data_IF_462978223946
#
_entry.id   IF_462978223946
#
_cell.length_a   1.000
_cell.length_b   1.000
_cell.length_c   1.000
_cell.angle_alpha   90.00
_cell.angle_beta   90.00
_cell.angle_gamma   90.00
#
_symmetry.space_group_name_H-M   'P 1'
#
loop_
_entity.id
_entity.type
_entity.pdbx_description
1 polymer ?
#
# COMPACT_ATOMS: atom_id res chain seq x y z
N UNK A 1 -20.61 5.90 -13.44
CA UNK A 1 -20.52 5.24 -12.06
C UNK A 1 -18.73 4.70 -12.17
N UNK A 2 -17.90 5.63 -11.97
CA UNK A 2 -16.52 4.90 -12.24
C UNK A 2 -16.41 3.53 -10.74
N UNK A 3 -16.72 2.79 -11.63
CA UNK A 3 -16.26 1.54 -10.59
C UNK A 3 -14.54 1.57 -10.38
N UNK A 4 -14.59 2.42 -9.11
CA UNK A 4 -12.93 2.19 -8.80
C UNK A 4 -12.28 1.18 -8.53
N UNK A 5 -11.13 1.07 -9.22
CA UNK A 5 -10.61 0.12 -8.34
C UNK A 5 -9.82 -0.38 -7.60
N UNK A 6 -11.14 -0.90 -6.69
CA UNK A 6 -11.11 -1.94 -5.31
C UNK A 6 -10.02 -2.99 -4.73
N UNK A 7 -9.07 -2.85 -6.00
CA UNK A 7 -7.95 -3.69 -5.51
C UNK A 7 -6.56 -2.25 -5.23
N UNK A 8 -6.65 -1.12 -4.79
CA UNK A 8 -5.85 -0.39 -4.04
C UNK A 8 -4.54 -0.41 -5.23
N UNK A 9 -4.69 -0.65 -6.73
CA UNK A 9 -3.77 -0.60 -7.81
C UNK A 9 -3.07 1.04 -7.64
N UNK A 10 -1.94 1.39 -7.18
CA UNK A 10 -1.59 2.20 -7.90
C UNK A 10 -1.09 2.54 -9.00
N UNK A 11 -1.27 3.15 -10.04
CA UNK A 11 -0.70 2.90 -11.27
C UNK A 11 0.49 3.78 -11.37
N UNK A 12 1.42 3.89 -12.40
CA UNK A 12 3.04 4.18 -12.48
C UNK A 12 2.74 5.85 -12.15
N UNK A 13 1.59 6.56 -12.99
CA UNK A 13 1.77 7.92 -13.34
C UNK A 13 1.62 8.30 -11.50
N UNK A 14 0.32 7.50 -11.14
CA UNK A 14 0.06 7.83 -9.48
C UNK A 14 1.05 7.67 -8.53
N UNK A 15 1.69 6.36 -8.95
CA UNK A 15 3.01 5.98 -8.12
C UNK A 15 4.48 7.23 -7.77
N UNK A 16 4.29 7.54 -8.98
CA UNK A 16 5.33 8.49 -9.17
C UNK A 16 5.17 9.65 -8.85
N UNK A 17 3.72 10.32 -7.94
CA UNK A 17 3.66 11.28 -7.34
C UNK A 17 3.37 11.36 -5.87
N UNK A 18 3.32 10.12 -5.39
CA UNK A 18 3.41 9.26 -4.02
C UNK A 18 4.67 9.21 -3.87
N UNK A 19 5.36 8.33 -3.98
CA UNK A 19 6.81 8.09 -3.89
C UNK A 19 7.69 8.85 -3.11
N UNK A 20 7.97 9.68 -4.01
CA UNK A 20 9.21 10.87 -3.21
C UNK A 20 8.15 11.49 -1.78
N UNK A 21 7.22 11.88 -1.91
CA UNK A 21 6.32 12.40 -0.54
C UNK A 21 6.82 11.24 0.81
N UNK A 22 6.31 9.75 0.29
CA UNK A 22 6.50 9.08 1.16
C UNK A 22 7.49 8.49 1.56
N UNK A 23 8.76 8.30 0.82
CA UNK A 23 10.07 8.70 1.15
C UNK A 23 10.40 9.87 1.78
N UNK A 24 9.74 11.26 1.93
CA UNK A 24 10.06 12.29 2.45
C UNK A 24 9.98 12.15 4.13
N UNK A 25 8.53 11.07 4.10
CA UNK A 25 8.50 11.50 5.69
C UNK A 25 8.45 10.18 6.31
N UNK A 26 9.16 9.15 5.30
CA UNK A 26 9.93 8.08 5.71
C UNK A 26 10.84 7.83 7.44
N UNK A 27 10.96 7.41 8.69
CA UNK A 27 11.65 7.07 9.00
C UNK A 27 13.15 6.99 9.21
N UNK A 28 14.40 7.88 9.46
CA UNK A 28 15.68 7.47 9.26
C UNK A 28 16.01 6.36 10.09
N UNK A 29 16.56 5.41 9.57
CA UNK A 29 16.99 4.32 10.16
C UNK A 29 16.39 2.67 10.01
N UNK A 30 15.04 3.01 9.27
CA UNK A 30 14.25 1.93 8.93
C UNK A 30 14.61 0.92 7.79
N UNK A 31 14.60 -0.74 8.14
CA UNK A 31 15.07 -1.15 6.29
C UNK A 31 13.90 -0.66 5.73
N UNK A 32 14.40 -0.63 4.26
CA UNK A 32 13.35 -0.52 3.48
C UNK A 32 12.91 -1.50 2.93
N UNK A 33 11.15 -0.95 2.80
CA UNK A 33 10.70 -2.43 2.71
C UNK A 33 11.01 -2.54 1.21
N UNK A 34 10.96 -4.06 0.90
CA UNK A 34 11.07 -4.85 -0.28
C UNK A 34 10.22 -4.47 -1.46
N UNK A 35 9.14 -3.84 -1.19
CA UNK A 35 8.06 -3.86 -2.09
C UNK A 35 7.66 -2.47 -1.44
N UNK A 36 7.76 -1.20 -1.78
CA UNK A 36 7.33 0.36 -1.18
C UNK A 36 5.21 0.18 -1.50
N UNK A 37 5.50 0.35 -2.77
CA UNK A 37 4.49 0.73 -3.71
C UNK A 37 3.09 -0.71 -3.53
N UNK A 38 3.41 -2.10 -3.13
CA UNK A 38 2.61 -3.13 -2.55
C UNK A 38 2.39 -2.85 -1.42
N UNK A 39 3.50 -2.48 -0.30
CA UNK A 39 2.91 -2.26 0.94
C UNK A 39 1.59 -1.25 1.08
N UNK A 40 2.06 -0.08 0.38
CA UNK A 40 0.95 0.92 0.46
C UNK A 40 0.06 0.76 0.19
N UNK A 41 -0.46 0.31 -1.30
CA UNK A 41 -1.00 -0.33 -2.14
C UNK A 41 -2.21 -1.15 -0.48
N UNK A 42 -1.00 -2.27 0.23
CA UNK A 42 -2.42 -3.14 1.03
C UNK A 42 -2.57 -2.26 1.92
N UNK A 43 -2.25 -1.15 2.62
CA UNK A 43 -2.96 -0.56 3.16
C UNK A 43 -3.83 0.25 3.15
N UNK A 44 -4.05 0.96 1.69
CA UNK A 44 -5.05 1.76 1.75
C UNK A 44 -6.04 0.65 1.08
N UNK A 45 -5.92 -0.07 0.49
CA UNK A 45 -6.71 -1.56 0.73
C UNK A 45 -7.63 -1.69 1.75
N UNK A 46 -6.78 -2.02 2.75
CA UNK A 46 -7.31 -2.36 4.30
C UNK A 46 -8.22 -1.18 4.86
N UNK A 47 -7.65 0.19 4.80
CA UNK A 47 -8.62 1.10 4.99
C UNK A 47 -9.74 1.35 4.33
N UNK A 48 -9.76 0.86 2.99
CA UNK A 48 -10.59 1.24 2.23
C UNK A 48 -11.85 0.10 2.21
N UNK A 49 -11.56 -0.98 2.78
CA UNK A 49 -12.62 -2.52 2.74
C UNK A 49 -12.82 -2.50 4.18
N UNK A 50 -11.93 -1.49 5.48
CA UNK A 50 -12.28 -1.82 6.90
C UNK A 50 -12.42 -2.94 7.27
N UNK A 51 -11.21 -3.42 6.99
CA UNK A 51 -11.21 -4.93 6.89
C UNK A 51 -10.00 -4.99 7.95
N UNK A 52 -10.05 -6.61 9.06
CA UNK A 52 -9.16 -7.15 9.58
C UNK A 52 -7.82 -7.03 9.23
N UNK A 53 -6.74 -6.59 9.96
CA UNK A 53 -5.20 -6.73 9.29
C UNK A 53 -4.78 -7.96 8.90
N UNK A 54 -5.60 -8.96 9.47
CA UNK A 54 -5.34 -10.53 8.54
C UNK A 54 -5.91 -11.04 7.13
N UNK A 55 -6.88 -9.81 6.83
CA UNK A 55 -7.84 -10.31 5.91
C UNK A 55 -7.46 -9.17 4.65
N UNK A 56 -5.94 -9.30 4.32
CA UNK A 56 -5.47 -8.86 2.93
C UNK A 56 -5.26 -10.01 1.75
N UNK A 57 -5.91 -9.36 0.34
CA UNK A 57 -5.64 -9.98 -0.26
C UNK A 57 -4.05 -10.76 -1.01
N UNK A 58 -3.91 -12.10 -1.10
CA UNK A 58 -2.68 -12.74 -1.48
C UNK A 58 -1.96 -11.87 -2.47
N UNK A 59 -3.05 -10.99 -2.89
CA UNK A 59 -2.38 -10.93 -4.51
C UNK A 59 -1.66 -9.53 -4.07
N UNK A 60 -2.01 -8.82 -3.22
CA UNK A 60 -1.34 -7.30 -2.71
C UNK A 60 -0.44 -8.10 -1.08
N UNK A 61 -0.06 -9.38 -1.43
CA UNK A 61 1.32 -9.77 -0.87
C UNK A 61 0.55 -9.96 1.14
N UNK A 62 1.44 -11.02 1.54
CA UNK A 62 1.85 -11.22 3.03
C UNK A 62 1.05 -9.69 4.08
N UNK A 63 -0.09 -10.40 4.29
CA UNK A 63 -0.77 -9.55 5.43
C UNK A 63 0.11 -8.64 6.62
N UNK A 64 1.44 -9.37 6.96
CA UNK A 64 2.72 -8.76 7.72
C UNK A 64 2.95 -8.26 7.46
N UNK A 65 3.10 -7.28 5.86
CA UNK A 65 3.98 -5.74 5.46
C UNK A 65 2.96 -5.39 5.92
N UNK A 66 1.51 -4.76 5.72
CA UNK A 66 0.64 -4.23 6.20
C UNK A 66 -0.01 -4.06 7.11
N UNK A 67 0.60 -4.79 8.56
CA UNK A 67 0.51 -4.67 9.59
C UNK A 67 1.27 -3.82 10.51
N UNK A 68 1.72 -2.47 10.02
CA UNK A 68 2.35 -1.34 10.51
C UNK A 68 1.53 -0.31 11.32
#
# INVERSE_FOLDING_TARGET
MEEGDRTGTFTDETWAIWEPLIEAVRPRGKTPPHDLRRTIAAIFWRHENGAKWRSIPAELGPWWRAAQ
#
